data_IF_777922540050
#
_entry.id   IF_777922540050
#
_cell.length_a   1.000
_cell.length_b   1.000
_cell.length_c   1.000
_cell.angle_alpha   90.00
_cell.angle_beta   90.00
_cell.angle_gamma   90.00
#
_symmetry.space_group_name_H-M   'P 1'
#
loop_
_entity.id
_entity.type
_entity.pdbx_description
1 polymer ?
#
# COMPACT_ATOMS: atom_id res chain seq x y z
N UNK A 1 -22.58 14.96 32.40
CA UNK A 1 -22.27 14.55 31.01
C UNK A 1 -21.27 13.43 31.28
N UNK A 2 -22.09 12.26 30.52
CA UNK A 2 -21.12 11.22 31.81
C UNK A 2 -20.47 10.86 29.90
N UNK A 3 -18.83 10.68 30.83
CA UNK A 3 -18.24 9.81 28.98
C UNK A 3 -18.33 8.94 28.66
N UNK A 4 -18.62 8.91 27.61
CA UNK A 4 -18.84 8.01 26.48
C UNK A 4 -17.97 6.67 26.61
N UNK A 5 -17.69 5.89 27.01
CA UNK A 5 -16.17 4.98 27.33
C UNK A 5 -16.22 4.45 25.81
N UNK A 6 -15.46 4.59 24.71
CA UNK A 6 -14.55 4.20 24.04
C UNK A 6 -14.66 2.62 24.03
N UNK A 7 -15.42 1.88 23.25
CA UNK A 7 -15.53 0.61 23.04
C UNK A 7 -14.40 0.51 22.42
N UNK A 8 -13.73 -0.83 23.10
CA UNK A 8 -12.15 -0.71 22.57
C UNK A 8 -12.38 -2.03 21.31
N UNK A 9 -12.26 -1.45 20.33
CA UNK A 9 -11.81 -2.23 18.69
C UNK A 9 -12.25 -3.45 18.81
N UNK A 10 -13.03 -4.50 18.36
CA UNK A 10 -12.24 -5.90 18.10
C UNK A 10 -11.22 -5.95 17.92
N UNK A 11 -10.45 -7.44 18.61
CA UNK A 11 -9.05 -7.72 17.96
C UNK A 11 -8.72 -8.73 16.31
N UNK A 12 -10.29 -8.79 15.65
CA UNK A 12 -10.47 -9.05 14.20
C UNK A 12 -10.25 -7.57 13.51
N UNK A 13 -10.53 -7.04 13.89
CA UNK A 13 -10.53 -4.97 12.94
C UNK A 13 -9.36 -4.73 13.27
N UNK A 14 -8.23 -4.74 14.51
CA UNK A 14 -6.85 -4.65 14.90
C UNK A 14 -6.13 -5.17 13.54
N UNK A 15 -5.90 -6.69 13.23
CA UNK A 15 -5.14 -7.32 12.43
C UNK A 15 -5.87 -7.04 11.21
N UNK A 16 -6.87 -6.91 11.12
CA UNK A 16 -7.21 -6.64 9.81
C UNK A 16 -6.53 -5.95 8.79
N UNK A 17 -7.06 -4.64 9.81
CA UNK A 17 -5.96 -2.96 9.50
C UNK A 17 -4.51 -3.46 9.53
N UNK A 18 -3.98 -4.03 10.30
CA UNK A 18 -2.33 -4.39 10.42
C UNK A 18 -2.00 -4.91 8.79
N UNK A 19 -3.23 -6.06 8.85
CA UNK A 19 -2.56 -7.11 7.45
C UNK A 19 -3.09 -5.76 5.91
N UNK A 20 -3.91 -5.07 6.09
CA UNK A 20 -3.91 -4.08 4.63
C UNK A 20 -3.25 -2.67 4.70
N UNK A 21 -2.17 -2.41 6.03
CA UNK A 21 -1.63 -1.68 6.31
C UNK A 21 0.04 -2.33 5.42
N UNK A 22 -0.06 -3.80 6.19
CA UNK A 22 1.06 -4.58 5.69
C UNK A 22 1.14 -4.91 3.94
N UNK A 23 -0.44 -4.82 3.40
CA UNK A 23 -0.40 -5.11 2.12
C UNK A 23 -0.39 -4.00 1.02
N UNK A 24 -0.36 -2.99 1.80
CA UNK A 24 -0.18 -1.60 0.84
C UNK A 24 1.32 -1.14 1.17
N UNK A 25 2.23 -1.16 2.01
CA UNK A 25 3.68 -0.63 1.83
C UNK A 25 4.24 -1.16 0.68
N UNK A 26 4.39 -3.08 0.82
CA UNK A 26 4.29 -4.02 0.06
C UNK A 26 4.19 -3.54 -1.54
N UNK A 27 3.29 -3.63 -1.76
CA UNK A 27 3.12 -3.28 -2.75
C UNK A 27 3.50 -1.75 -3.08
N UNK A 28 3.71 -1.02 -2.55
CA UNK A 28 4.34 0.58 -2.78
C UNK A 28 5.80 0.31 -2.94
N UNK A 29 6.68 -0.30 -2.25
CA UNK A 29 8.14 -0.90 -2.54
C UNK A 29 7.98 -2.04 -2.99
N UNK A 30 7.15 -2.99 -3.91
CA UNK A 30 7.61 -3.81 -5.02
C UNK A 30 7.61 -3.14 -6.24
N UNK A 31 6.03 -2.42 -6.44
CA UNK A 31 6.15 -1.46 -7.46
C UNK A 31 7.44 -0.31 -7.99
N UNK A 32 8.05 0.01 -6.74
CA UNK A 32 9.44 0.74 -6.52
C UNK A 32 10.62 -0.26 -6.86
N UNK A 33 10.50 -1.11 -6.66
CA UNK A 33 11.65 -1.96 -6.94
C UNK A 33 11.46 -2.41 -8.22
N UNK A 34 10.15 -2.56 -8.50
CA UNK A 34 10.52 -3.43 -10.16
C UNK A 34 10.57 -1.78 -11.06
N UNK A 35 10.45 -0.66 -10.64
CA UNK A 35 10.41 0.10 -11.85
C UNK A 35 11.95 0.62 -12.15
N UNK A 36 12.89 -0.06 -10.74
CA UNK A 36 14.21 0.40 -10.73
C UNK A 36 15.08 -0.89 -11.04
N UNK A 37 14.37 -2.07 -11.13
CA UNK A 37 15.36 -2.77 -11.43
C UNK A 37 15.95 -3.78 -9.73
N UNK A 38 15.71 -3.18 -8.99
CA UNK A 38 16.48 -3.58 -7.81
C UNK A 38 16.01 -5.15 -7.35
N UNK A 39 17.61 -5.81 -7.30
CA UNK A 39 17.67 -7.06 -6.35
C UNK A 39 16.58 -7.38 -5.50
N UNK A 40 15.86 -6.73 -4.68
CA UNK A 40 14.51 -7.15 -3.90
C UNK A 40 13.47 -7.00 -3.65
N UNK A 41 13.08 -7.19 -5.47
CA UNK A 41 12.20 -7.21 -6.35
C UNK A 41 11.27 -8.33 -6.14
N UNK A 42 12.31 -9.93 -6.12
CA UNK A 42 11.28 -11.15 -5.66
C UNK A 42 11.50 -11.14 -4.27
N UNK A 43 12.46 -10.55 -3.54
CA UNK A 43 11.67 -10.80 -1.98
C UNK A 43 10.88 -10.34 -1.68
N UNK A 44 10.68 -9.04 -2.10
CA UNK A 44 9.55 -7.87 -1.94
C UNK A 44 7.68 -8.77 -2.50
N UNK A 45 8.04 -9.14 -3.37
CA UNK A 45 7.05 -9.97 -3.99
C UNK A 45 6.67 -10.94 -3.22
N UNK A 46 7.43 -12.06 -2.41
CA UNK A 46 7.03 -13.36 -1.80
C UNK A 46 6.83 -12.38 0.03
N UNK A 47 7.09 -11.39 0.29
CA UNK A 47 6.26 -11.09 1.27
C UNK A 47 4.43 -10.62 1.25
N UNK A 48 4.97 -9.88 0.15
CA UNK A 48 3.37 -9.16 -0.52
C UNK A 48 2.51 -10.86 -0.80
N UNK A 49 2.74 -11.71 -1.08
CA UNK A 49 2.23 -13.30 -1.14
C UNK A 49 2.06 -13.90 0.00
N UNK A 50 2.83 -13.88 0.89
CA UNK A 50 2.59 -14.27 2.70
C UNK A 50 1.38 -13.23 3.06
N UNK A 51 1.68 -12.12 2.80
CA UNK A 51 0.40 -11.21 3.25
C UNK A 51 -1.16 -11.57 2.97
N UNK A 52 -1.08 -11.85 1.41
CA UNK A 52 -2.57 -12.37 1.13
C UNK A 52 -2.60 -13.62 1.38
N UNK A 53 -2.13 -14.68 1.82
CA UNK A 53 -2.28 -15.98 2.55
C UNK A 53 -2.99 -15.72 3.57
N UNK A 54 -2.03 -15.06 4.13
CA UNK A 54 -2.37 -14.32 5.85
C UNK A 54 -4.17 -13.56 5.49
N UNK A 55 -4.33 -13.13 4.68
CA UNK A 55 -5.08 -12.41 4.51
C UNK A 55 -6.82 -13.50 4.22
N UNK A 56 -6.71 -14.43 3.11
CA UNK A 56 -7.21 -15.60 2.71
C UNK A 56 -7.75 -16.38 4.02
N UNK A 57 -6.99 -16.55 4.73
CA UNK A 57 -6.67 -17.73 6.36
C UNK A 57 -7.18 -16.95 7.06
N UNK A 58 -7.24 -15.79 7.39
CA UNK A 58 -7.81 -14.69 8.81
C UNK A 58 -9.13 -13.68 8.80
N UNK A 59 -9.41 -13.55 7.44
CA UNK A 59 -10.75 -12.54 7.25
C UNK A 59 -11.31 -13.10 6.18
N UNK A 60 -12.76 -13.09 7.31
CA UNK A 60 -14.05 -12.83 5.85
C UNK A 60 -14.23 -12.39 4.81
N UNK A 61 -14.99 -12.81 4.21
CA UNK A 61 -15.04 -12.29 2.56
C UNK A 61 -13.48 -12.13 2.05
N UNK A 62 -11.87 -12.69 1.99
CA UNK A 62 -10.84 -12.23 1.61
C UNK A 62 -10.40 -12.07 0.03
N UNK A 63 -11.87 -13.14 -0.84
CA UNK A 63 -12.15 -13.39 -1.65
C UNK A 63 -12.68 -11.80 -2.30
N UNK A 64 -13.57 -11.34 -1.98
CA UNK A 64 -13.86 -10.17 -2.53
C UNK A 64 -12.64 -8.89 -1.90
N UNK A 65 -12.49 -8.93 -0.79
CA UNK A 65 -11.09 -8.03 0.05
C UNK A 65 -9.91 -7.82 -0.97
N UNK A 66 -9.25 -9.08 -1.97
CA UNK A 66 -8.20 -9.37 -2.57
C UNK A 66 -8.78 -8.65 -3.58
N UNK A 67 -9.72 -9.02 -4.12
CA UNK A 67 -10.59 -8.59 -5.41
C UNK A 67 -10.16 -7.13 -5.83
N UNK A 68 -10.65 -5.93 -4.87
CA UNK A 68 -10.49 -5.21 -4.59
C UNK A 68 -8.48 -4.54 -4.61
N UNK A 69 -8.23 -4.56 -3.69
CA UNK A 69 -6.86 -4.84 -3.71
C UNK A 69 -5.80 -5.02 -4.97
N UNK A 70 -6.06 -6.07 -5.58
CA UNK A 70 -5.50 -6.17 -6.75
C UNK A 70 -6.06 -5.09 -8.22
N UNK A 71 -7.32 -4.54 -7.54
CA UNK A 71 -7.95 -3.44 -9.09
C UNK A 71 -6.92 -2.03 -8.31
N UNK A 72 -6.54 -1.87 -6.90
CA UNK A 72 -6.05 -1.20 -6.62
C UNK A 72 -4.26 -1.02 -6.77
N UNK A 73 -3.84 -2.23 -6.90
CA UNK A 73 -2.31 -2.03 -7.25
C UNK A 73 -2.21 -2.02 -8.90
N UNK A 74 -3.11 -2.59 -9.62
CA UNK A 74 -3.20 -2.51 -10.99
C UNK A 74 -3.05 -1.12 -11.08
N UNK A 75 -4.00 -0.38 -10.53
CA UNK A 75 -4.28 0.92 -10.77
C UNK A 75 -3.01 1.91 -10.51
N UNK A 76 -1.49 1.55 -9.75
CA UNK A 76 -0.17 1.70 -9.79
C UNK A 76 0.70 1.84 -10.60
N UNK A 77 -0.06 0.73 -11.34
CA UNK A 77 1.03 0.47 -12.60
C UNK A 77 0.79 1.40 -13.54
N UNK A 78 1.04 2.44 -13.81
CA UNK A 78 1.11 3.88 -14.62
C UNK A 78 1.29 3.05 -16.03
N UNK A 79 0.85 3.06 -17.13
CA UNK A 79 0.83 2.84 -17.83
C UNK A 79 2.41 4.45 -18.73
N UNK A 80 3.10 3.85 -19.39
CA UNK A 80 4.43 4.00 -19.87
C UNK A 80 4.02 5.92 -20.37
N UNK A 81 3.40 6.66 -19.45
CA UNK A 81 3.97 7.80 -20.00
C UNK A 81 4.09 8.94 -19.03
N UNK A 82 4.00 8.99 -17.79
CA UNK A 82 5.07 9.54 -16.61
C UNK A 82 6.48 8.76 -16.83
N UNK A 83 7.33 9.40 -17.10
CA UNK A 83 9.08 9.18 -16.40
C UNK A 83 8.79 8.90 -14.73
N UNK A 84 9.66 7.99 -14.53
CA UNK A 84 9.89 7.31 -12.91
C UNK A 84 10.31 8.10 -11.86
N UNK A 85 11.15 9.37 -13.00
CA UNK A 85 11.97 10.84 -12.02
C UNK A 85 10.64 11.65 -11.52
N UNK A 86 9.38 11.70 -12.24
CA UNK A 86 8.08 12.36 -12.23
C UNK A 86 7.29 11.81 -11.41
N UNK A 87 7.03 10.50 -11.52
CA UNK A 87 6.04 9.41 -10.87
C UNK A 87 6.31 9.36 -9.05
N UNK A 88 4.96 10.26 -8.46
CA UNK A 88 5.12 10.82 -7.37
C UNK A 88 5.57 9.17 -6.30
N UNK A 89 4.98 7.84 -6.85
CA UNK A 89 5.25 6.95 -6.05
C UNK A 89 6.37 6.44 -5.84
N UNK A 90 7.66 6.74 -7.65
CA UNK A 90 8.93 6.46 -7.74
C UNK A 90 9.36 7.53 -6.34
N UNK A 91 8.82 8.54 -6.44
CA UNK A 91 9.74 9.90 -5.66
C UNK A 91 9.54 9.32 -4.11
N UNK A 92 8.50 8.96 -3.73
CA UNK A 92 8.09 8.87 -2.61
C UNK A 92 9.41 7.40 -2.03
N UNK A 93 8.96 6.66 -2.67
CA UNK A 93 10.01 5.24 -2.75
C UNK A 93 11.05 5.42 -2.56
N UNK A 94 12.03 6.34 -3.58
CA UNK A 94 13.26 6.49 -3.47
C UNK A 94 14.07 7.28 -2.28
N UNK A 95 13.03 8.31 -2.18
CA UNK A 95 13.29 9.28 -0.82
C UNK A 95 13.48 8.44 0.84
N UNK A 96 12.70 7.04 0.78
CA UNK A 96 12.41 6.12 1.98
C UNK A 96 11.79 6.95 3.09
N UNK A 97 10.07 7.58 2.49
CA UNK A 97 9.82 8.24 3.26
C UNK A 97 8.56 7.28 3.53
N UNK A 98 7.95 7.73 4.71
CA UNK A 98 7.00 6.88 5.48
C UNK A 98 5.70 7.04 4.30
N UNK A 99 5.05 6.28 4.45
CA UNK A 99 3.53 5.80 3.11
C UNK A 99 2.25 7.61 3.56
N UNK A 100 2.14 7.48 5.29
CA UNK A 100 1.39 8.48 5.50
C UNK A 100 2.29 10.36 5.63
N UNK A 101 3.13 10.13 5.03
CA UNK A 101 3.93 11.65 4.80
C UNK A 101 2.85 12.17 4.06
N UNK A 102 2.31 13.25 4.58
CA UNK A 102 0.86 13.84 3.36
C UNK A 102 1.84 14.67 2.14
N UNK A 103 1.58 13.89 1.14
CA UNK A 103 1.43 14.99 -0.23
C UNK A 103 2.07 16.17 -0.02
N UNK A 104 3.12 17.19 -0.54
CA UNK A 104 3.16 18.36 -0.22
C UNK A 104 1.96 18.83 -1.45
N UNK A 105 1.26 19.94 -0.65
CA UNK A 105 0.21 20.22 -1.09
C UNK A 105 0.80 20.90 -2.32
N UNK A 106 0.08 20.99 -3.91
CA UNK A 106 0.09 20.75 -5.06
C UNK A 106 0.21 22.36 -4.95
N UNK A 107 1.93 22.90 -5.06
CA UNK A 107 2.22 24.49 -5.31
C UNK A 107 1.61 24.32 -6.59
N UNK A 108 0.13 24.57 -6.73
CA UNK A 108 -0.59 25.06 -7.95
C UNK A 108 0.16 25.93 -8.69
N UNK A 109 0.91 26.18 -9.79
CA UNK A 109 1.96 26.99 -10.42
C UNK A 109 1.84 26.85 -12.06
N UNK A 110 0.62 27.07 -12.61
CA UNK A 110 0.28 27.17 -14.18
C UNK A 110 2.07 27.78 -14.65
N UNK A 111 3.26 27.82 -15.34
CA UNK A 111 3.31 28.17 -17.13
C UNK A 111 4.22 26.77 -17.84
#
# INVERSE_FOLDING_TARGET
>A
MPAQAANPTPPYDREAARLLRLWVELTQRLASAAAHRSTDEEALRNLQLQVEDTITDRLPNSDALLAELWVWEAGLLHQSETPPETCLICRKARLGLPADLPLPAAVGGAR
#
